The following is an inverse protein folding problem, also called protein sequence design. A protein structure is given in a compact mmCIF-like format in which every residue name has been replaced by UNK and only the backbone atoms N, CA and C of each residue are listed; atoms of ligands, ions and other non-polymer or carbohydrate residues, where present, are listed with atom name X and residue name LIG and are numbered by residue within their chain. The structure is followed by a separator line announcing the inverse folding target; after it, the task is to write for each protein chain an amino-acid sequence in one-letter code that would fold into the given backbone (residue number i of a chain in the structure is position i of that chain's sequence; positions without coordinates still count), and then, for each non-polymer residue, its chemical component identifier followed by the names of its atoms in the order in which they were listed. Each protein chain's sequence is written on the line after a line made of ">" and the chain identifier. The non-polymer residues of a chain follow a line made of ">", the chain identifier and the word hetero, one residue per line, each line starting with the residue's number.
data_IF_008251902598
#
_entry.id   IF_008251902598
#
_cell.length_a   1.000
_cell.length_b   1.000
_cell.length_c   1.000
_cell.angle_alpha   90.00
_cell.angle_beta   90.00
_cell.angle_gamma   90.00
#
_symmetry.space_group_name_H-M   'P 1'
#
loop_
_entity.id
_entity.type
_entity.pdbx_description
1 polymer ?
#
# COMPACT_ATOMS: atom_id res chain seq x y z
N UNK A 1 -20.70 46.09 -1.78
CA UNK A 1 -20.45 44.27 -2.26
C UNK A 1 -19.59 43.88 -0.88
N UNK A 2 -20.24 42.83 -0.59
CA UNK A 2 -19.98 42.46 1.18
C UNK A 2 -18.55 41.26 0.39
N UNK A 3 -17.72 41.19 0.66
CA UNK A 3 -16.77 40.30 1.01
C UNK A 3 -17.01 38.96 2.03
N UNK A 4 -17.79 38.19 1.22
CA UNK A 4 -18.05 36.78 1.35
C UNK A 4 -16.79 36.10 1.48
N UNK A 5 -16.39 36.26 2.94
CA UNK A 5 -15.38 34.70 3.27
C UNK A 5 -15.53 33.32 2.52
N UNK A 6 -14.86 33.19 2.02
CA UNK A 6 -14.77 31.77 1.28
C UNK A 6 -15.21 30.64 2.42
N UNK A 7 -16.24 30.08 2.21
CA UNK A 7 -16.50 29.15 2.49
C UNK A 7 -15.91 27.86 2.25
N UNK A 8 -14.87 27.73 3.67
CA UNK A 8 -13.45 26.56 3.23
C UNK A 8 -14.79 25.09 3.57
N UNK A 9 -14.39 24.26 2.48
CA UNK A 9 -14.70 22.81 2.44
C UNK A 9 -14.29 21.56 2.41
N UNK A 10 -14.39 20.42 2.98
CA UNK A 10 -13.68 19.25 2.46
C UNK A 10 -13.71 19.09 0.52
N UNK A 11 -14.26 19.73 -0.21
CA UNK A 11 -13.96 19.73 -1.22
C UNK A 11 -12.91 20.81 -1.82
N UNK A 12 -12.22 21.59 -1.25
CA UNK A 12 -11.47 22.02 -0.96
C UNK A 12 -9.48 21.54 -1.25
N UNK A 13 -10.08 19.99 -0.61
CA UNK A 13 -8.71 19.31 -0.36
C UNK A 13 -9.15 18.48 -1.43
N UNK A 14 -9.70 18.27 -2.60
CA UNK A 14 -10.05 17.77 -3.96
C UNK A 14 -8.44 18.28 -4.94
N UNK A 15 -7.90 17.59 -5.57
CA UNK A 15 -6.77 17.81 -6.50
C UNK A 15 -7.23 18.59 -7.53
N UNK A 16 -6.94 19.69 -8.16
CA UNK A 16 -6.71 20.60 -9.22
C UNK A 16 -7.94 21.97 -8.53
N UNK A 17 -8.56 21.47 -7.53
CA UNK A 17 -9.68 22.49 -6.86
C UNK A 17 -9.30 24.10 -6.68
N UNK A 18 -9.05 25.29 -7.38
CA UNK A 18 -9.09 26.61 -7.42
C UNK A 18 -10.29 27.23 -7.19
N UNK A 19 -10.41 27.68 -6.87
CA UNK A 19 -11.56 29.39 -6.64
C UNK A 19 -10.79 30.86 -7.58
N UNK A 20 -9.36 30.21 -7.91
CA UNK A 20 -8.65 32.10 -8.42
C UNK A 20 -9.48 31.57 -10.10
N UNK A 21 -9.74 33.18 -10.12
CA UNK A 21 -10.34 33.19 -11.74
C UNK A 21 -9.27 33.39 -12.76
N UNK A 22 -7.66 34.08 -11.93
CA UNK A 22 -6.62 33.98 -12.32
C UNK A 22 -5.31 33.27 -12.40
N UNK A 23 -4.95 32.37 -12.97
CA UNK A 23 -3.91 31.72 -12.79
C UNK A 23 -2.63 32.73 -12.08
N UNK A 24 -2.17 32.86 -11.34
CA UNK A 24 -0.62 33.41 -10.96
C UNK A 24 0.49 32.51 -10.64
N UNK A 25 2.20 33.03 -10.70
CA UNK A 25 3.05 32.25 -10.27
C UNK A 25 2.79 31.64 -8.90
N UNK A 26 1.79 32.16 -7.79
CA UNK A 26 2.19 31.71 -6.51
C UNK A 26 0.77 31.05 -6.01
N UNK A 27 -0.51 31.37 -6.96
CA UNK A 27 -1.97 31.03 -6.90
C UNK A 27 -2.51 31.06 -8.02
N UNK A 28 -3.58 29.94 -8.03
CA UNK A 28 -4.34 29.29 -9.19
C UNK A 28 -4.69 28.25 -9.74
N UNK A 29 -2.82 27.15 -9.67
CA UNK A 29 -2.85 26.37 -10.47
C UNK A 29 -3.58 25.03 -9.53
N UNK A 30 -4.52 25.26 -8.64
CA UNK A 30 -5.16 23.79 -8.13
C UNK A 30 -4.41 23.53 -7.13
N UNK A 31 -2.99 23.65 -7.21
CA UNK A 31 -2.17 23.28 -6.35
C UNK A 31 -1.87 23.47 -4.80
N UNK A 32 -2.38 23.05 -3.95
CA UNK A 32 -2.31 24.47 -2.27
C UNK A 32 -2.77 22.89 -1.31
N UNK A 33 -3.62 22.99 -0.87
CA UNK A 33 -4.82 22.14 0.38
C UNK A 33 -4.63 20.72 -0.16
N UNK A 34 -4.96 20.19 -1.45
CA UNK A 34 -4.37 18.98 -1.89
C UNK A 34 -2.77 18.05 -1.74
N UNK A 35 -1.99 19.35 -2.10
CA UNK A 35 -0.57 18.68 -1.61
C UNK A 35 -0.28 18.60 -0.03
N UNK A 36 -1.11 19.37 0.95
CA UNK A 36 -1.05 19.30 1.97
C UNK A 36 -1.69 17.90 2.36
N UNK A 37 -2.82 18.05 2.08
CA UNK A 37 -3.34 16.90 2.67
C UNK A 37 -2.76 15.72 2.24
N UNK A 38 -2.12 15.63 0.53
CA UNK A 38 -1.12 13.97 0.18
C UNK A 38 0.25 13.75 1.36
N UNK A 39 0.49 15.04 1.67
CA UNK A 39 1.41 15.20 2.54
C UNK A 39 1.01 14.79 3.83
N UNK A 40 0.06 14.97 4.51
CA UNK A 40 -0.25 14.65 5.89
C UNK A 40 -0.73 13.15 5.66
N UNK A 41 -1.60 12.69 4.69
CA UNK A 41 -1.87 11.40 4.69
C UNK A 41 -0.32 10.27 4.56
N UNK A 42 0.76 10.89 3.54
CA UNK A 42 1.75 9.93 3.67
C UNK A 42 2.47 9.83 4.62
N UNK A 43 2.19 10.75 5.57
CA UNK A 43 2.88 10.27 7.37
C UNK A 43 1.85 9.81 8.05
N UNK A 44 0.94 9.10 7.76
CA UNK A 44 -0.25 8.12 8.27
C UNK A 44 -1.42 8.83 9.18
N UNK A 45 -1.48 10.45 8.46
CA UNK A 45 -2.05 11.33 9.38
C UNK A 45 -3.43 11.39 8.40
N UNK A 46 -4.35 12.05 9.27
CA UNK A 46 -5.93 12.70 8.64
C UNK A 46 -5.91 14.42 8.66
N UNK A 47 -6.53 15.07 7.74
CA UNK A 47 -7.47 16.60 7.75
C UNK A 47 -8.60 16.56 7.69
N UNK A 48 -9.29 17.13 8.34
CA UNK A 48 -10.44 17.71 8.23
C UNK A 48 -11.09 19.09 8.37
N UNK A 49 -11.41 19.88 7.80
CA UNK A 49 -12.13 21.06 7.50
C UNK A 49 -13.52 20.81 8.07
N UNK A 50 -13.57 21.98 9.17
CA UNK A 50 -14.81 22.19 9.62
C UNK A 50 -14.93 24.01 9.35
N UNK A 51 -15.99 24.30 8.72
CA UNK A 51 -16.56 25.77 8.18
C UNK A 51 -17.60 26.25 8.67
N UNK A 52 -17.86 27.52 9.52
CA UNK A 52 -18.77 27.85 9.87
C UNK A 52 -18.92 29.50 9.35
N UNK A 53 -20.13 29.29 8.59
CA UNK A 53 -20.43 30.18 7.53
C UNK A 53 -20.46 31.69 8.72
N UNK A 54 -19.48 32.64 8.35
CA UNK A 54 -19.04 33.89 8.73
C UNK A 54 -18.64 33.98 10.36
N UNK A 55 -17.91 33.30 10.41
CA UNK A 55 -17.33 32.57 12.06
C UNK A 55 -16.28 32.29 11.36
N UNK A 56 -15.36 31.20 10.62
CA UNK A 56 -14.59 31.15 9.51
C UNK A 56 -14.27 29.72 9.53
N UNK A 57 -13.09 29.69 9.46
CA UNK A 57 -13.03 27.61 9.05
C UNK A 57 -11.59 27.25 10.22
N UNK A 58 -11.62 26.07 10.63
CA UNK A 58 -11.06 25.22 11.08
C UNK A 58 -10.79 23.96 10.70
N UNK A 59 -9.12 24.13 10.49
CA UNK A 59 -8.32 22.72 10.31
C UNK A 59 -7.54 21.70 11.19
N UNK A 60 -8.08 20.85 11.12
CA UNK A 60 -7.75 19.63 12.50
C UNK A 60 -7.19 18.76 11.87
N UNK A 61 -5.82 18.92 11.86
CA UNK A 61 -5.01 18.32 11.37
C UNK A 61 -4.41 16.74 12.17
N UNK A 62 -4.37 15.66 12.15
CA UNK A 62 -4.40 14.63 13.04
C UNK A 62 -2.80 13.58 12.57
N UNK A 63 -2.10 14.10 13.32
CA UNK A 63 -1.13 12.59 13.18
C UNK A 63 -0.07 12.03 14.29
N UNK A 64 0.29 10.74 13.60
CA UNK A 64 0.20 9.82 14.61
C UNK A 64 1.90 10.04 14.90
N UNK A 65 1.69 9.96 16.77
CA UNK A 65 2.97 10.20 17.36
C UNK A 65 4.10 9.73 17.31
N UNK A 66 3.51 7.97 16.96
CA UNK A 66 4.68 7.21 17.21
C UNK A 66 4.62 6.89 14.63
N UNK A 67 5.96 6.23 14.63
CA UNK A 67 6.28 5.44 13.61
C UNK A 67 5.34 4.57 13.53
N UNK A 68 4.88 4.66 11.70
CA UNK A 68 4.20 3.33 11.60
C UNK A 68 4.58 2.16 12.03
N UNK A 69 3.97 1.81 13.34
CA UNK A 69 4.84 -0.21 13.02
C UNK A 69 3.67 -0.64 13.62
N UNK A 70 4.15 -1.64 12.34
CA UNK A 70 3.16 -2.81 11.95
C UNK A 70 3.36 -4.20 12.48
N UNK A 71 2.76 -5.20 12.22
CA UNK A 71 3.40 -6.34 12.71
C UNK A 71 3.11 -6.71 10.85
N UNK A 72 4.53 -7.48 10.94
CA UNK A 72 4.53 -8.07 8.85
C UNK A 72 5.15 -9.57 9.28
N UNK A 73 4.51 -10.55 8.62
CA UNK A 73 5.35 -11.47 7.61
C UNK A 73 6.55 -11.42 6.81
N UNK A 74 7.83 -11.55 7.61
CA UNK A 74 8.94 -11.37 6.58
C UNK A 74 9.40 -12.66 5.83
N UNK A 75 8.80 -12.53 4.61
CA UNK A 75 9.05 -13.65 3.23
C UNK A 75 10.61 -13.42 2.59
N UNK A 76 10.97 -14.23 1.98
CA UNK A 76 12.53 -14.34 1.14
C UNK A 76 12.06 -14.64 -0.51
N UNK A 77 12.15 -13.73 -1.83
CA UNK A 77 12.41 -14.00 -3.28
C UNK A 77 13.63 -14.05 -3.84
N UNK A 78 14.11 -15.37 -4.29
CA UNK A 78 15.76 -15.08 -4.55
C UNK A 78 15.96 -14.67 -2.76
N UNK A 79 17.32 -13.93 -3.40
CA UNK A 79 18.13 -12.96 -2.16
C UNK A 79 17.67 -12.17 -2.03
N UNK A 80 15.96 -11.40 -2.46
CA UNK A 80 15.79 -10.16 -1.08
C UNK A 80 14.30 -10.36 -0.26
N UNK A 81 14.58 -9.69 0.86
CA UNK A 81 13.55 -9.62 1.84
C UNK A 81 12.49 -8.78 1.57
N UNK A 82 11.11 -9.38 1.87
CA UNK A 82 10.10 -8.44 1.82
C UNK A 82 9.17 -8.61 2.72
N UNK A 83 8.30 -7.86 3.22
CA UNK A 83 7.48 -7.81 4.22
C UNK A 83 6.45 -7.74 3.81
N UNK A 84 5.21 -8.87 4.54
CA UNK A 84 3.75 -8.40 3.79
C UNK A 84 2.87 -8.09 5.37
N UNK A 85 1.71 -7.61 5.61
CA UNK A 85 1.16 -7.14 6.94
C UNK A 85 0.55 -8.13 7.00
N UNK A 86 0.62 -8.28 8.53
CA UNK A 86 0.19 -9.48 9.08
C UNK A 86 -1.38 -9.31 9.20
N UNK A 87 -2.14 -8.11 9.12
CA UNK A 87 -3.93 -7.47 9.08
C UNK A 87 -4.29 -8.06 7.60
N UNK A 88 -3.26 -8.06 6.90
CA UNK A 88 -3.74 -8.67 5.55
C UNK A 88 -3.42 -10.11 5.04
N UNK A 89 -2.86 -11.18 5.54
CA UNK A 89 -2.91 -12.54 5.75
C UNK A 89 -3.88 -12.98 6.25
N UNK A 90 -4.67 -14.13 6.02
CA UNK A 90 -5.66 -15.42 6.47
C UNK A 90 -5.30 -16.35 6.61
N UNK A 91 -3.95 -17.31 6.15
CA UNK A 91 -3.37 -17.83 6.47
C UNK A 91 -2.54 -18.51 5.09
N UNK A 92 -1.18 -19.16 5.62
CA UNK A 92 -0.03 -19.75 5.20
C UNK A 92 -0.47 -21.42 4.59
N UNK A 93 -0.04 -21.81 3.65
CA UNK A 93 -0.65 -22.95 3.24
C UNK A 93 1.04 -23.17 2.26
N UNK A 94 1.45 -25.00 2.16
CA UNK A 94 2.08 -25.12 1.59
C UNK A 94 1.56 -26.23 0.51
N UNK A 95 1.69 -26.06 -1.20
CA UNK A 95 0.74 -26.64 -1.82
C UNK A 95 1.42 -27.19 -3.06
N UNK A 96 1.06 -28.46 -2.83
CA UNK A 96 1.65 -29.60 -3.98
C UNK A 96 1.75 -28.59 -5.03
N UNK A 97 2.44 -28.89 -6.45
CA UNK A 97 2.73 -28.40 -7.51
C UNK A 97 1.03 -29.17 -8.28
N UNK A 98 1.25 -30.37 -8.49
CA UNK A 98 0.24 -31.28 -8.48
C UNK A 98 -1.54 -30.68 -8.65
N UNK A 99 -1.71 -29.85 -7.40
CA UNK A 99 -3.00 -29.15 -7.15
C UNK A 99 -3.47 -28.08 -7.55
N UNK A 100 -2.07 -27.71 -8.32
CA UNK A 100 -2.24 -26.24 -9.06
C UNK A 100 -3.13 -26.34 -10.51
N UNK A 101 -3.63 -25.51 -10.84
CA UNK A 101 -4.73 -25.64 -12.01
C UNK A 101 -4.57 -24.42 -12.64
N UNK A 102 -5.17 -24.94 -13.83
CA UNK A 102 -5.07 -23.37 -14.72
C UNK A 102 -6.89 -22.82 -15.01
N UNK A 103 -7.00 -21.75 -14.74
CA UNK A 103 -8.18 -21.05 -15.27
C UNK A 103 -7.87 -20.43 -16.20
N UNK A 104 -8.16 -20.40 -17.64
CA UNK A 104 -7.49 -19.49 -18.26
C UNK A 104 -6.17 -19.49 -18.43
N UNK A 105 -5.59 -18.35 -18.10
CA UNK A 105 -4.06 -18.21 -18.09
C UNK A 105 -3.45 -18.10 -16.82
N UNK A 106 -4.45 -18.23 -15.81
CA UNK A 106 -4.49 -17.74 -14.08
C UNK A 106 -4.00 -19.49 -13.89
N UNK A 107 -3.21 -19.81 -13.06
CA UNK A 107 -2.72 -20.41 -11.82
C UNK A 107 -3.99 -20.29 -10.50
N UNK A 108 -4.41 -21.21 -10.16
CA UNK A 108 -5.51 -21.43 -8.95
C UNK A 108 -4.93 -22.67 -8.54
N UNK A 109 -5.85 -22.56 -6.87
CA UNK A 109 -5.79 -23.50 -6.06
C UNK A 109 -7.33 -23.59 -5.02
N UNK A 110 -7.27 -24.78 -5.73
CA UNK A 110 -9.10 -25.18 -4.29
C UNK A 110 -8.66 -24.95 -2.95
N UNK A 111 -8.51 -24.17 -2.12
CA UNK A 111 -8.77 -24.20 -0.48
C UNK A 111 -10.19 -24.38 -0.07
N UNK A 112 -10.50 -25.81 0.68
CA UNK A 112 -11.32 -25.98 1.75
C UNK A 112 -12.67 -25.44 0.89
N UNK A 113 -12.93 -25.43 -0.89
CA UNK A 113 -13.56 -25.56 -1.63
C UNK A 113 -14.01 -24.34 -2.16
N UNK A 114 -12.82 -23.01 -1.97
CA UNK A 114 -12.63 -21.78 -2.55
C UNK A 114 -11.78 -21.60 -3.28
N UNK A 115 -12.13 -21.47 -4.43
CA UNK A 115 -10.59 -21.09 -5.46
C UNK A 115 -10.03 -20.06 -5.44
N UNK A 116 -8.90 -19.94 -5.04
CA UNK A 116 -8.10 -18.90 -5.33
C UNK A 116 -6.68 -18.67 -6.05
N UNK A 117 -6.82 -17.32 -6.61
CA UNK A 117 -5.98 -17.22 -7.44
C UNK A 117 -5.00 -17.29 -7.23
N UNK A 118 -3.51 -17.63 -7.71
CA UNK A 118 -1.94 -17.70 -7.55
C UNK A 118 -1.50 -16.58 -8.32
N UNK A 119 -0.29 -15.59 -7.47
CA UNK A 119 0.08 -14.35 -7.64
C UNK A 119 1.25 -15.15 -7.55
N UNK A 120 2.29 -15.62 -8.84
CA UNK A 120 3.94 -15.55 -8.94
C UNK A 120 4.58 -13.85 -8.38
N UNK A 121 5.30 -14.11 -7.26
CA UNK A 121 5.92 -12.36 -6.77
C UNK A 121 6.87 -12.57 -7.51
N UNK A 122 7.81 -13.39 -8.08
CA UNK A 122 9.14 -13.27 -8.63
C UNK A 122 8.80 -12.73 -10.39
N UNK A 123 7.70 -13.37 -10.64
CA UNK A 123 7.00 -12.94 -12.22
C UNK A 123 6.75 -11.60 -11.85
N UNK A 124 5.78 -10.55 -10.84
CA UNK A 124 5.63 -9.20 -10.53
C UNK A 124 6.48 -8.96 -10.69
N UNK A 125 7.71 -8.80 -9.20
CA UNK A 125 8.92 -8.40 -9.25
C UNK A 125 10.26 -8.08 -10.16
N UNK A 126 9.92 -9.24 -11.02
CA UNK A 126 11.17 -9.42 -12.05
C UNK A 126 12.26 -10.19 -11.50
N UNK A 127 11.99 -10.82 -10.74
CA UNK A 127 13.12 -11.24 -10.18
C UNK A 127 13.08 -13.08 -10.52
N UNK A 128 14.53 -13.11 -11.09
CA UNK A 128 14.60 -14.65 -11.29
C UNK A 128 14.45 -15.75 -10.25
N UNK A 129 13.49 -16.75 -11.05
CA UNK A 129 13.45 -18.04 -9.93
C UNK A 129 13.69 -19.06 -10.87
N UNK A 130 14.98 -19.88 -9.63
CA UNK A 130 15.34 -20.82 -10.13
C UNK A 130 15.34 -22.33 -9.78
N UNK A 131 14.07 -22.59 -8.94
CA UNK A 131 13.78 -23.65 -7.86
C UNK A 131 12.58 -24.71 -8.55
N UNK A 132 12.65 -25.94 -8.85
CA UNK A 132 12.19 -26.88 -9.35
C UNK A 132 11.67 -27.60 -8.45
N UNK A 133 10.36 -26.79 -7.12
CA UNK A 133 10.09 -27.30 -6.02
C UNK A 133 8.86 -28.11 -6.79
N UNK A 134 8.27 -29.36 -5.59
CA UNK A 134 7.70 -30.20 -5.49
C UNK A 134 6.56 -29.41 -5.00
N UNK A 135 6.56 -28.45 -4.03
CA UNK A 135 5.27 -28.05 -3.30
C UNK A 135 5.87 -26.29 -3.12
N UNK A 136 4.76 -25.32 -3.69
CA UNK A 136 4.80 -23.79 -3.19
C UNK A 136 4.19 -23.29 -1.59
N UNK A 137 5.19 -22.35 -1.65
CA UNK A 137 5.04 -21.75 0.16
C UNK A 137 3.92 -20.67 -0.44
N UNK A 138 2.33 -20.78 -0.07
CA UNK A 138 1.47 -19.72 -0.42
C UNK A 138 1.42 -18.75 0.77
N UNK A 139 1.76 -17.45 0.60
CA UNK A 139 0.42 -16.56 1.79
C UNK A 139 -0.59 -16.38 0.92
N UNK A 140 -1.54 -16.73 1.84
CA UNK A 140 -3.31 -16.15 1.51
C UNK A 140 -3.50 -14.96 2.10
N UNK A 141 -3.46 -14.13 1.08
CA UNK A 141 -3.97 -12.31 1.46
C UNK A 141 -5.84 -12.21 1.21
N UNK A 142 -5.89 -11.10 2.09
CA UNK A 142 -7.45 -10.97 1.33
C UNK A 142 -7.23 -9.15 1.88
N UNK A 143 -8.37 -8.97 0.80
CA UNK A 143 -8.90 -7.30 0.83
C UNK A 143 -10.54 -7.28 0.55
N UNK A 144 -10.91 -7.35 2.01
CA UNK A 144 -12.97 -7.29 1.71
C UNK A 144 -12.85 -8.54 1.52
N UNK A 145 -14.01 -9.09 0.35
CA UNK A 145 -14.40 -10.53 0.07
C UNK A 145 -13.00 -11.04 -1.17
N UNK A 146 -12.03 -10.37 -1.06
CA UNK A 146 -11.15 -10.87 -2.51
C UNK A 146 -9.99 -11.65 -2.01
N UNK A 147 -9.56 -12.87 -2.31
CA UNK A 147 -8.33 -13.61 -1.76
C UNK A 147 -7.25 -13.27 -3.19
N UNK A 148 -5.97 -13.66 -3.13
CA UNK A 148 -5.12 -14.10 -3.93
C UNK A 148 -4.50 -15.30 -2.81
N UNK A 149 -3.26 -15.83 -3.21
CA UNK A 149 -2.05 -17.03 -3.27
C UNK A 149 -1.13 -15.92 -3.19
N UNK A 150 -0.11 -15.49 -2.52
CA UNK A 150 0.88 -14.32 -2.94
C UNK A 150 2.35 -16.09 -2.91
N UNK A 151 3.08 -16.75 -3.93
CA UNK A 151 3.56 -17.61 -4.02
C UNK A 151 5.12 -16.82 -3.35
N UNK A 152 5.93 -17.52 -2.83
CA UNK A 152 7.31 -17.15 -1.89
C UNK A 152 8.15 -17.90 -1.77
N UNK A 153 9.11 -17.71 -1.99
CA UNK A 153 10.02 -19.05 -1.64
C UNK A 153 10.31 -19.69 0.00
N UNK A 154 10.52 -18.61 0.79
CA UNK A 154 10.64 -19.07 2.36
C UNK A 154 10.32 -18.06 3.25
N UNK A 155 9.63 -18.31 4.07
CA UNK A 155 9.07 -17.80 5.42
C UNK A 155 10.51 -17.37 6.35
N UNK A 156 10.78 -16.34 6.67
CA UNK A 156 11.11 -15.76 7.54
C UNK A 156 10.78 -15.87 9.34
N UNK A 157 9.76 -15.29 8.93
CA UNK A 157 9.17 -14.91 10.15
C UNK A 157 8.25 -13.41 10.90
N UNK A 158 7.73 -13.62 11.88
CA UNK A 158 6.78 -12.46 12.10
C UNK A 158 7.73 -11.38 12.85
N UNK A 159 7.61 -10.55 12.58
CA UNK A 159 8.35 -9.02 12.59
C UNK A 159 7.69 -7.83 13.31
N UNK A 160 7.87 -6.90 13.99
CA UNK A 160 7.68 -5.64 13.97
C UNK A 160 8.38 -5.13 13.06
N UNK A 161 7.75 -4.31 12.13
CA UNK A 161 8.87 -3.20 11.64
C UNK A 161 8.06 -1.70 11.27
N UNK A 162 9.17 -0.92 11.03
CA UNK A 162 8.28 0.36 11.21
C UNK A 162 8.52 0.90 9.13
N UNK A 163 7.40 1.13 9.75
CA UNK A 163 7.15 1.33 7.58
C UNK A 163 8.30 3.33 7.41
N UNK A 164 9.22 3.04 6.32
CA UNK A 164 9.59 4.00 6.06
C UNK A 164 8.90 4.25 4.28
N UNK A 165 8.34 5.73 3.95
CA UNK A 165 7.94 5.95 2.77
C UNK A 165 9.45 6.19 1.79
N UNK A 166 9.14 5.10 0.32
CA UNK A 166 10.49 5.44 -0.59
C UNK A 166 10.14 6.30 -1.34
N UNK A 167 11.02 7.80 -1.31
CA UNK A 167 11.19 8.61 -1.65
C UNK A 167 10.65 8.56 -3.81
N UNK A 168 10.24 9.62 -3.65
CA UNK A 168 9.41 9.57 -5.37
C UNK A 168 10.16 9.08 -6.44
N UNK A 169 11.39 9.22 -6.41
CA UNK A 169 12.55 8.65 -7.08
C UNK A 169 12.51 6.81 -7.57
N UNK A 170 11.80 6.16 -6.12
CA UNK A 170 11.57 4.44 -5.73
C UNK A 170 10.11 4.23 -6.11
N UNK A 171 9.04 4.91 -6.08
CA UNK A 171 7.65 4.69 -6.20
C UNK A 171 7.00 4.91 -7.77
N UNK A 172 7.89 5.26 -8.80
CA UNK A 172 7.48 4.84 -10.04
C UNK A 172 7.62 3.51 -10.32
N UNK A 173 8.49 2.60 -10.23
CA UNK A 173 9.44 1.66 -10.31
C UNK A 173 8.51 0.15 -9.97
N UNK A 174 7.59 0.13 -9.30
CA UNK A 174 6.55 -0.57 -8.78
C UNK A 174 5.42 0.10 -8.39
N UNK A 175 4.24 0.00 -8.71
CA UNK A 175 2.99 0.02 -7.76
C UNK A 175 2.55 -0.84 -6.58
N UNK A 176 3.24 -1.62 -6.67
CA UNK A 176 2.80 -2.97 -5.67
C UNK A 176 3.91 -2.84 -4.25
N UNK A 177 4.73 -1.88 -4.32
CA UNK A 177 5.78 -1.67 -3.06
C UNK A 177 5.00 -0.26 -2.79
N UNK A 178 4.13 -0.69 -1.11
CA UNK A 178 4.08 0.27 -0.33
C UNK A 178 4.46 1.18 0.37
N UNK A 179 6.08 0.62 0.68
CA UNK A 179 7.21 1.29 1.16
C UNK A 179 8.64 0.43 1.62
N UNK A 180 9.13 0.58 2.72
CA UNK A 180 10.31 -0.20 2.87
C UNK A 180 10.78 -0.08 4.50
N UNK A 181 11.52 -1.26 4.96
CA UNK A 181 12.02 -1.12 6.69
C UNK A 181 13.33 -1.50 6.56
N UNK A 182 14.36 -1.26 7.74
CA UNK A 182 15.38 -1.71 7.59
C UNK A 182 15.25 -2.68 9.09
N UNK A 183 15.82 -3.43 8.51
CA UNK A 183 15.55 -4.72 9.69
C UNK A 183 16.58 -4.60 10.74
N UNK A 184 16.78 -5.42 12.12
CA UNK A 184 17.62 -5.27 12.73
C UNK A 184 19.28 -5.42 12.79
N UNK A 185 19.31 -6.37 11.62
CA UNK A 185 20.78 -6.46 11.09
C UNK A 185 21.57 -5.40 10.18
N UNK A 186 20.51 -4.14 9.80
CA UNK A 186 20.84 -3.19 8.55
C UNK A 186 19.89 -3.95 7.38
N UNK A 187 19.54 -4.92 7.00
CA UNK A 187 19.20 -5.05 5.77
C UNK A 187 17.73 -4.04 5.31
N UNK A 188 17.60 -3.74 3.80
CA UNK A 188 16.43 -3.41 3.91
C UNK A 188 15.69 -4.47 3.02
N UNK A 189 13.95 -4.46 3.63
CA UNK A 189 13.25 -4.90 3.43
C UNK A 189 12.02 -4.34 2.72
N UNK A 190 11.53 -4.46 1.39
CA UNK A 190 10.69 -3.94 0.93
C UNK A 190 9.26 -4.75 1.27
N UNK A 191 7.84 -3.29 1.35
CA UNK A 191 6.93 -4.07 1.99
C UNK A 191 5.97 -3.73 0.78
N UNK A 192 5.36 -4.92 0.74
CA UNK A 192 4.45 -5.03 -0.35
C UNK A 192 2.92 -4.82 0.30
N UNK A 193 2.27 -3.43 -1.11
CA UNK A 193 0.72 -3.17 -1.03
C UNK A 193 0.20 -4.46 -1.78
N UNK A 194 -0.83 -4.95 -0.43
CA UNK A 194 -1.69 -6.49 -0.92
C UNK A 194 -3.01 -5.54 -1.50
N UNK A 195 -3.40 -4.39 -1.87
CA UNK A 195 -4.36 -3.59 -1.81
C UNK A 195 -4.10 -3.25 -3.63
N UNK A 196 -3.01 -3.08 -3.69
CA UNK A 196 -2.42 -3.30 -5.41
C UNK A 196 -2.47 -4.48 -6.11
N UNK A 197 -2.13 -5.56 -5.77
CA UNK A 197 -1.92 -6.99 -5.75
C UNK A 197 -3.49 -7.74 -6.27
N UNK A 198 -4.06 -7.13 -5.24
CA UNK A 198 -5.69 -7.71 -5.36
C UNK A 198 -6.58 -7.02 -6.24
#
# INVERSE_FOLDING_TARGET
>A
DLHSFPTRRSSDLKPSFSTAKVVSDISGRGVGLDVVKTKIESLGGDIEVKTVLYEGSTFIIRLPLTLAIIQALMVELGDEKYAISLGSIQTIEDIPVSDIKYVQTKEVVNLRGTVIPLIRLDNVLDIEYTSEEESLTVVVVKKGDRLAGLVVDKLIGQQEIVIKSLGKYISNSSKIIGGATILGDGEVALILDVNTLL
#
